data_IF_961830974957
#
_entry.id   IF_961830974957
#
_cell.length_a   1.000
_cell.length_b   1.000
_cell.length_c   1.000
_cell.angle_alpha   90.00
_cell.angle_beta   90.00
_cell.angle_gamma   90.00
#
_symmetry.space_group_name_H-M   'P 1'
#
loop_
_entity.id
_entity.type
_entity.pdbx_description
1 polymer ?
#
# COMPACT_ATOMS: atom_id res chain seq x y z
N UNK A 1 48.23 -36.15 18.63
CA UNK A 1 49.39 -35.51 18.56
C UNK A 1 50.47 -34.79 17.48
N UNK A 2 50.51 -33.73 18.68
CA UNK A 2 51.69 -32.99 17.33
C UNK A 2 51.39 -32.26 15.76
N UNK A 3 51.27 -30.97 15.93
CA UNK A 3 51.75 -30.01 14.66
C UNK A 3 50.71 -29.77 13.68
N UNK A 4 50.47 -28.20 13.60
CA UNK A 4 51.14 -27.13 13.48
C UNK A 4 50.43 -25.53 13.29
N UNK A 5 50.57 -24.86 14.66
CA UNK A 5 49.86 -23.59 14.45
C UNK A 5 51.42 -22.91 13.89
N UNK A 6 50.49 -22.56 12.69
CA UNK A 6 51.87 -21.36 11.94
C UNK A 6 51.34 -20.96 10.77
N UNK A 7 50.21 -20.68 10.61
CA UNK A 7 49.87 -19.72 9.68
C UNK A 7 48.82 -18.68 10.06
N UNK A 8 48.76 -18.04 11.42
CA UNK A 8 47.94 -17.08 11.37
C UNK A 8 48.94 -15.64 11.60
N UNK A 9 50.00 -16.07 11.49
CA UNK A 9 50.94 -14.19 11.19
C UNK A 9 51.56 -14.22 10.32
N UNK A 10 50.93 -13.32 9.73
CA UNK A 10 50.88 -12.81 8.30
C UNK A 10 49.94 -11.57 7.59
N UNK A 11 49.27 -11.09 8.41
CA UNK A 11 48.42 -9.54 8.02
C UNK A 11 48.29 -8.51 8.62
N UNK A 12 49.55 -8.87 9.83
CA UNK A 12 49.45 -7.37 10.51
C UNK A 12 51.16 -6.65 10.23
N UNK A 13 50.75 -5.92 9.50
CA UNK A 13 51.44 -3.85 9.19
C UNK A 13 51.08 -3.28 7.98
N UNK A 14 50.73 -2.30 7.91
CA UNK A 14 50.12 -1.48 7.57
C UNK A 14 49.34 -0.06 8.15
N UNK A 15 49.44 0.54 9.41
CA UNK A 15 48.37 1.56 9.77
C UNK A 15 49.29 2.75 10.06
N UNK A 16 49.44 3.79 9.70
CA UNK A 16 49.97 5.02 9.78
C UNK A 16 49.15 5.90 9.61
N UNK A 17 49.04 6.92 11.01
CA UNK A 17 47.78 7.47 11.16
C UNK A 17 48.09 8.89 9.90
N UNK A 18 46.35 9.16 9.76
CA UNK A 18 46.06 10.68 9.20
C UNK A 18 45.44 11.28 10.74
N UNK A 19 46.46 11.98 11.50
CA UNK A 19 46.13 12.73 12.18
C UNK A 19 46.63 14.35 11.83
N UNK A 20 45.39 14.46 11.28
CA UNK A 20 45.28 16.72 11.13
C UNK A 20 43.75 17.10 10.33
N UNK A 21 42.94 17.61 10.67
CA UNK A 21 42.32 18.48 10.48
C UNK A 21 40.98 18.37 10.90
N UNK A 22 40.55 18.79 12.32
CA UNK A 22 39.53 19.19 13.34
C UNK A 22 39.83 20.36 13.62
N UNK A 23 39.54 21.36 13.38
CA UNK A 23 39.65 23.05 13.39
C UNK A 23 37.65 23.00 13.62
N UNK A 24 37.52 23.04 14.77
CA UNK A 24 36.41 24.27 15.55
C UNK A 24 35.18 24.45 14.11
N UNK A 25 34.18 23.35 14.60
CA UNK A 25 32.71 23.14 14.56
C UNK A 25 31.84 24.04 15.80
N UNK A 26 31.26 25.17 16.16
CA UNK A 26 31.40 26.38 16.94
C UNK A 26 29.72 25.34 17.14
N UNK A 27 28.92 25.00 18.32
CA UNK A 27 27.15 24.43 18.28
C UNK A 27 26.38 25.52 19.00
N UNK A 28 27.01 26.63 18.28
CA UNK A 28 25.93 28.09 18.79
C UNK A 28 25.62 29.13 17.83
N UNK A 29 25.69 29.08 16.50
CA UNK A 29 24.90 29.26 15.44
C UNK A 29 23.62 29.20 14.74
N UNK A 30 22.81 29.76 15.12
CA UNK A 30 21.39 29.53 14.74
C UNK A 30 21.40 29.93 13.12
N UNK A 31 21.18 29.12 12.43
CA UNK A 31 21.18 29.45 10.85
C UNK A 31 19.67 29.78 10.56
N UNK A 32 19.25 31.44 10.64
CA UNK A 32 17.86 31.95 10.23
C UNK A 32 18.03 31.63 8.65
N UNK A 33 16.64 31.41 8.01
CA UNK A 33 17.01 31.32 6.51
C UNK A 33 16.46 32.64 6.75
N UNK A 34 16.91 33.34 5.61
CA UNK A 34 16.24 34.36 5.19
C UNK A 34 15.67 33.99 4.24
N UNK A 35 14.26 34.72 4.54
CA UNK A 35 13.10 33.91 3.24
C UNK A 35 12.52 35.53 2.42
N UNK A 36 13.00 35.30 1.04
CA UNK A 36 12.66 36.52 0.17
C UNK A 36 10.77 36.20 0.14
N UNK A 37 10.51 37.56 0.83
CA UNK A 37 8.72 38.08 0.84
C UNK A 37 8.70 38.38 -0.78
N UNK A 38 8.39 37.68 -1.56
CA UNK A 38 8.01 38.48 -3.01
C UNK A 38 7.17 37.05 -3.43
N UNK A 39 5.90 36.63 -3.10
CA UNK A 39 4.94 36.02 -3.49
C UNK A 39 4.09 37.16 -3.41
N UNK A 40 3.61 36.90 -4.71
CA UNK A 40 1.82 37.96 -4.93
C UNK A 40 1.47 37.13 -3.89
N UNK A 41 0.37 37.54 -3.75
CA UNK A 41 -1.27 37.16 -2.44
C UNK A 41 -1.77 36.19 -3.38
N UNK A 42 -2.05 34.75 -3.21
CA UNK A 42 -2.80 34.01 -3.54
C UNK A 42 -4.38 34.32 -3.89
N UNK A 43 -4.34 34.36 -5.36
CA UNK A 43 -5.82 34.91 -5.64
C UNK A 43 -6.95 34.13 -4.60
N UNK A 44 -8.33 35.07 -4.18
CA UNK A 44 -9.10 34.54 -3.53
C UNK A 44 -10.09 33.21 -3.95
N UNK A 45 -9.51 32.12 -3.18
CA UNK A 45 -10.33 30.83 -3.16
C UNK A 45 -11.67 31.12 -3.11
N UNK A 46 -12.53 30.78 -4.08
CA UNK A 46 -13.56 30.31 -4.12
C UNK A 46 -14.13 30.41 -2.62
N UNK A 47 -14.93 30.99 -2.11
CA UNK A 47 -15.74 31.01 -0.91
C UNK A 47 -16.52 29.60 -1.03
N UNK A 48 -16.30 28.97 -0.13
CA UNK A 48 -16.95 27.36 0.37
C UNK A 48 -18.38 27.72 0.91
N UNK A 49 -19.33 27.46 -0.30
CA UNK A 49 -20.46 27.56 -0.02
C UNK A 49 -21.01 26.35 1.39
N UNK A 50 -20.80 26.70 2.54
CA UNK A 50 -21.36 25.86 3.76
C UNK A 50 -22.20 24.66 2.68
N UNK A 51 -21.98 23.58 2.21
CA UNK A 51 -23.32 22.15 2.72
C UNK A 51 -24.00 23.03 3.95
N UNK A 52 -25.32 22.97 4.16
CA UNK A 52 -26.33 23.33 5.15
C UNK A 52 -26.00 21.86 6.10
N UNK A 53 -26.01 22.65 7.29
CA UNK A 53 -25.60 21.33 8.32
C UNK A 53 -26.53 20.41 8.11
N UNK A 54 -26.21 18.83 7.85
CA UNK A 54 -26.88 17.70 8.02
C UNK A 54 -27.19 17.79 9.02
N UNK A 55 -28.93 18.00 9.19
CA UNK A 55 -29.73 18.24 10.52
C UNK A 55 -29.86 16.87 10.25
N UNK A 56 -29.24 16.07 11.39
CA UNK A 56 -29.34 14.65 12.17
C UNK A 56 -30.78 14.85 12.75
N UNK A 57 -31.71 15.42 12.20
CA UNK A 57 -33.45 14.63 12.49
C UNK A 57 -33.63 13.89 11.76
N UNK A 58 -33.55 12.61 13.21
CA UNK A 58 -33.88 10.84 12.78
C UNK A 58 -35.07 11.48 11.85
N UNK A 59 -36.11 11.15 10.49
CA UNK A 59 -36.67 10.88 9.51
C UNK A 59 -37.36 9.94 10.67
N UNK A 60 -38.74 10.80 11.09
CA UNK A 60 -39.45 9.88 11.66
C UNK A 60 -40.63 9.75 10.79
N UNK A 61 -40.40 8.04 10.46
CA UNK A 61 -41.87 7.52 10.17
C UNK A 61 -42.51 7.34 11.01
N UNK A 62 -43.67 8.07 10.25
CA UNK A 62 -44.97 8.44 10.85
C UNK A 62 -46.04 7.05 10.32
N UNK A 63 -46.63 6.40 11.30
CA UNK A 63 -48.27 6.06 11.45
C UNK A 63 -49.06 6.14 12.42
N UNK A 64 -50.26 6.22 12.75
CA UNK A 64 -51.03 6.79 14.08
C UNK A 64 -51.61 5.50 14.72
N UNK A 65 -52.37 5.93 15.82
CA UNK A 65 -52.36 5.58 17.12
C UNK A 65 -53.46 3.72 17.31
N UNK A 66 -53.08 3.35 17.95
CA UNK A 66 -53.54 1.70 18.22
C UNK A 66 -55.20 1.72 18.72
N UNK A 67 -55.66 0.54 18.29
CA UNK A 67 -57.45 0.14 18.58
C UNK A 67 -57.21 -0.69 19.49
N UNK A 68 -58.58 -0.57 20.32
CA UNK A 68 -59.10 -1.21 21.42
C UNK A 68 -59.30 -2.72 20.81
N UNK A 69 -58.78 -3.54 21.74
CA UNK A 69 -59.30 -5.18 22.17
C UNK A 69 -60.89 -5.50 21.44
N UNK A 70 -60.82 -6.05 20.12
CA UNK A 70 -62.12 -6.50 19.06
C UNK A 70 -62.57 -5.44 17.99
N UNK A 71 -61.44 -4.23 18.03
CA UNK A 71 -62.00 -2.96 17.41
C UNK A 71 -60.94 -3.49 16.10
N UNK A 72 -61.28 -3.35 15.04
CA UNK A 72 -60.52 -3.31 13.84
C UNK A 72 -61.00 -2.04 13.16
N UNK A 73 -59.49 -1.52 12.48
CA UNK A 73 -60.22 -0.45 11.16
C UNK A 73 -60.11 -1.11 9.77
N UNK A 74 -60.92 -1.10 8.86
CA UNK A 74 -60.98 -1.02 7.02
C UNK A 74 -60.77 0.64 6.90
N UNK A 75 -59.50 0.69 6.19
CA UNK A 75 -59.06 1.87 5.56
C UNK A 75 -60.33 1.70 4.64
N UNK A 76 -60.88 2.55 3.50
CA UNK A 76 -61.48 2.99 2.83
C UNK A 76 -60.72 2.28 1.22
N UNK A 77 -59.81 2.65 0.93
CA UNK A 77 -58.26 2.54 -0.34
C UNK A 77 -57.80 0.96 -0.12
N UNK A 78 -57.62 0.58 1.02
CA UNK A 78 -57.07 -0.59 1.21
C UNK A 78 -54.93 -1.05 1.35
N UNK A 79 -54.80 0.29 1.16
CA UNK A 79 -53.32 -0.02 1.62
C UNK A 79 -52.50 0.09 3.08
N UNK A 80 -52.00 -0.48 3.68
CA UNK A 80 -51.19 -0.62 4.41
C UNK A 80 -50.65 -1.82 5.23
N UNK A 81 -49.71 -1.73 5.34
CA UNK A 81 -48.52 -2.83 5.04
C UNK A 81 -47.84 -2.87 6.49
N UNK A 82 -48.08 -2.42 7.54
CA UNK A 82 -47.60 -3.06 8.76
C UNK A 82 -48.89 -3.14 10.37
N UNK A 83 -48.89 -3.72 11.04
CA UNK A 83 -50.72 -3.37 12.09
C UNK A 83 -49.54 -3.10 13.30
N UNK A 84 -50.51 -2.70 14.38
CA UNK A 84 -50.03 -1.84 15.18
C UNK A 84 -49.23 -2.38 16.55
N UNK A 85 -48.13 -1.87 17.16
CA UNK A 85 -48.56 -1.78 18.70
C UNK A 85 -46.68 -2.18 18.86
N UNK A 86 -45.33 -2.08 17.95
CA UNK A 86 -44.17 -1.64 18.99
C UNK A 86 -43.76 -0.51 19.11
N UNK A 87 -42.86 0.38 20.46
CA UNK A 87 -42.54 1.53 20.50
C UNK A 87 -41.12 1.08 20.59
N UNK A 88 -39.90 1.39 19.78
CA UNK A 88 -38.82 1.35 19.94
C UNK A 88 -38.40 2.38 20.73
N UNK A 89 -37.91 2.17 22.24
CA UNK A 89 -37.39 3.29 22.57
C UNK A 89 -36.16 3.58 22.68
N UNK A 90 -35.57 3.86 21.85
CA UNK A 90 -33.77 3.96 22.18
C UNK A 90 -33.57 3.77 23.63
N UNK A 91 -32.76 3.10 24.23
CA UNK A 91 -32.78 2.87 25.79
C UNK A 91 -31.71 4.58 25.88
N UNK A 92 -32.56 5.28 26.78
CA UNK A 92 -31.26 6.23 26.94
C UNK A 92 -30.09 6.50 27.78
N UNK A 93 -29.15 6.79 27.12
CA UNK A 93 -27.69 6.30 27.76
C UNK A 93 -27.85 6.60 29.40
N UNK A 94 -27.18 5.95 30.08
CA UNK A 94 -27.01 6.24 31.27
C UNK A 94 -25.68 7.40 31.52
N UNK A 95 -26.20 8.46 32.30
CA UNK A 95 -25.14 9.58 32.03
C UNK A 95 -24.71 9.52 33.34
N UNK A 96 -23.35 9.96 33.80
CA UNK A 96 -22.36 10.29 35.18
C UNK A 96 -20.84 9.59 35.17
N UNK A 97 -20.26 10.86 35.89
CA UNK A 97 -18.81 10.48 35.94
C UNK A 97 -18.07 8.96 36.53
N UNK A 98 -17.53 8.50 35.34
CA UNK A 98 -17.03 7.12 35.54
C UNK A 98 -15.75 7.38 36.69
N UNK A 99 -15.10 6.37 37.43
CA UNK A 99 -14.14 6.01 37.97
C UNK A 99 -13.16 6.01 36.57
N UNK A 100 -11.68 5.91 36.55
CA UNK A 100 -10.56 5.72 35.64
C UNK A 100 -10.83 4.63 35.63
N UNK A 101 -10.30 3.75 34.42
CA UNK A 101 -10.55 2.77 33.68
C UNK A 101 -9.90 1.85 34.51
N UNK A 102 -9.74 0.54 34.88
CA UNK A 102 -8.77 0.04 34.88
C UNK A 102 -7.42 -0.52 33.92
N UNK A 103 -6.40 -0.64 34.27
CA UNK A 103 -5.47 -0.76 33.46
C UNK A 103 -4.88 -2.22 33.18
N UNK A 104 -5.15 -3.04 34.06
CA UNK A 104 -5.20 -4.67 33.30
C UNK A 104 -5.69 -5.09 32.75
N UNK A 105 -5.37 -6.17 31.61
CA UNK A 105 -6.73 -6.08 30.65
C UNK A 105 -7.64 -7.03 31.00
N UNK A 106 -7.64 -8.58 32.35
CA UNK A 106 -8.62 -9.05 32.59
C UNK A 106 -9.43 -8.06 33.25
N UNK A 107 -9.60 -7.22 34.32
CA UNK A 107 -10.03 -6.23 34.87
C UNK A 107 -10.95 -5.07 33.54
N UNK A 108 -10.35 -4.70 32.57
CA UNK A 108 -10.44 -3.82 31.85
C UNK A 108 -11.75 -4.37 30.80
N UNK A 109 -11.74 -5.59 30.40
CA UNK A 109 -12.75 -6.72 29.85
C UNK A 109 -13.69 -6.81 30.48
N UNK A 110 -14.04 -7.15 31.84
CA UNK A 110 -15.02 -7.57 32.43
C UNK A 110 -15.80 -5.67 32.98
N UNK A 111 -14.88 -4.61 32.83
CA UNK A 111 -15.51 -3.29 33.08
C UNK A 111 -16.11 -2.90 32.00
N UNK A 112 -16.17 -3.08 30.32
CA UNK A 112 -15.90 -2.77 29.47
C UNK A 112 -17.34 -3.38 29.17
N UNK A 113 -17.62 -4.40 29.16
CA UNK A 113 -18.76 -5.35 28.79
C UNK A 113 -20.02 -5.00 29.70
N UNK A 114 -19.78 -4.54 31.25
CA UNK A 114 -20.37 -4.27 32.46
C UNK A 114 -21.16 -2.92 31.62
N UNK A 115 -20.18 -2.09 31.63
CA UNK A 115 -21.02 -0.48 30.87
C UNK A 115 -21.97 -0.45 29.37
N UNK A 116 -21.43 -1.39 28.50
CA UNK A 116 -21.90 -1.78 27.28
C UNK A 116 -23.35 -2.13 27.65
N UNK A 117 -23.57 -2.99 28.75
CA UNK A 117 -24.77 -3.81 29.20
C UNK A 117 -25.44 -3.09 29.87
N UNK A 118 -24.85 -1.52 30.61
CA UNK A 118 -25.95 -0.69 30.81
C UNK A 118 -26.23 0.31 30.72
N UNK A 119 -25.72 0.19 28.95
CA UNK A 119 -25.85 1.62 28.30
C UNK A 119 -25.60 2.89 28.58
N UNK A 120 -24.33 2.54 28.78
CA UNK A 120 -23.52 4.06 29.56
C UNK A 120 -23.00 4.25 28.23
N UNK A 121 -23.40 6.05 28.39
CA UNK A 121 -22.90 6.88 27.14
C UNK A 121 -21.23 6.47 26.90
N UNK A 122 -21.43 6.27 25.59
CA UNK A 122 -19.56 6.18 25.53
C UNK A 122 -18.70 7.74 25.49
N UNK A 123 -19.05 8.58 25.52
CA UNK A 123 -18.63 9.42 26.16
C UNK A 123 -17.57 9.70 27.28
N UNK A 124 -18.56 9.26 28.53
CA UNK A 124 -17.69 9.35 29.74
C UNK A 124 -17.18 8.00 29.74
N UNK A 125 -17.35 6.72 29.21
CA UNK A 125 -16.15 5.40 28.88
C UNK A 125 -14.83 6.37 28.30
N UNK A 126 -15.42 6.80 27.18
CA UNK A 126 -13.81 7.30 26.27
C UNK A 126 -13.11 8.20 27.18
N UNK A 127 -13.67 9.22 28.32
CA UNK A 127 -13.19 9.65 28.93
C UNK A 127 -12.26 8.92 30.05
N UNK A 128 -13.01 8.35 30.56
CA UNK A 128 -12.51 7.29 32.08
C UNK A 128 -11.38 6.47 31.19
N UNK A 129 -11.57 5.94 30.08
CA UNK A 129 -10.27 5.49 29.33
C UNK A 129 -9.02 6.28 29.33
N UNK A 130 -9.12 7.70 28.61
CA UNK A 130 -8.12 8.68 28.83
C UNK A 130 -8.13 9.18 29.51
N UNK A 131 -8.36 9.54 30.91
CA UNK A 131 -7.73 9.49 32.32
C UNK A 131 -7.17 8.59 32.73
N UNK A 132 -7.26 7.23 32.38
CA UNK A 132 -6.24 5.80 32.77
C UNK A 132 -5.31 5.67 32.08
N UNK A 133 -5.14 6.34 30.77
CA UNK A 133 -3.81 6.17 29.69
C UNK A 133 -4.53 5.17 28.92
N UNK A 134 -5.32 4.79 28.96
CA UNK A 134 -5.73 3.04 28.19
C UNK A 134 -6.04 3.80 26.88
N UNK A 135 -7.00 4.90 26.66
CA UNK A 135 -6.90 5.41 25.24
C UNK A 135 -5.85 7.14 25.12
N UNK A 136 -5.23 7.21 24.01
CA UNK A 136 -4.63 8.74 23.98
C UNK A 136 -5.78 9.99 23.09
N UNK A 137 -6.20 9.68 22.52
CA UNK A 137 -6.97 10.13 21.52
C UNK A 137 -8.13 9.87 20.90
N UNK A 138 -9.23 10.79 20.18
CA UNK A 138 -10.50 10.32 20.08
C UNK A 138 -10.69 9.71 19.23
N UNK A 139 -9.80 9.24 18.01
CA UNK A 139 -9.70 8.45 16.86
C UNK A 139 -9.35 7.00 17.59
N UNK A 140 -8.94 6.51 18.51
CA UNK A 140 -8.85 5.38 19.49
C UNK A 140 -10.25 5.06 19.13
N UNK A 141 -11.33 5.61 18.90
CA UNK A 141 -12.70 5.38 19.45
C UNK A 141 -13.49 4.84 18.32
N UNK A 142 -13.97 4.18 17.73
CA UNK A 142 -15.40 3.71 16.87
C UNK A 142 -16.54 3.31 17.53
N UNK A 143 -17.59 3.31 16.96
CA UNK A 143 -18.54 2.86 17.27
C UNK A 143 -19.69 2.62 15.96
N UNK A 144 -19.90 1.13 15.86
CA UNK A 144 -20.76 0.86 14.63
C UNK A 144 -21.74 -0.81 14.99
N UNK A 145 -23.03 -1.36 14.37
CA UNK A 145 -23.39 -2.27 14.67
C UNK A 145 -23.15 -3.10 13.41
N UNK A 146 -21.72 -4.30 14.35
CA UNK A 146 -21.67 -5.34 13.03
C UNK A 146 -22.52 -6.49 12.86
N UNK A 147 -23.28 -6.52 13.96
CA UNK A 147 -24.51 -7.75 14.13
C UNK A 147 -25.48 -7.84 13.36
N UNK A 148 -25.86 -6.25 13.13
CA UNK A 148 -27.46 -6.27 13.02
C UNK A 148 -28.42 -6.16 13.61
N UNK A 149 -28.35 -6.05 14.93
CA UNK A 149 -28.79 -5.97 16.03
C UNK A 149 -29.48 -4.56 16.52
N UNK A 150 -28.67 -2.91 15.37
CA UNK A 150 -29.14 -1.67 15.77
C UNK A 150 -28.58 -1.48 16.60
N UNK A 151 -27.74 -2.08 17.73
CA UNK A 151 -26.83 -1.62 18.82
C UNK A 151 -25.09 -1.36 18.54
N UNK A 152 -24.60 -0.81 18.27
CA UNK A 152 -23.51 0.14 18.34
C UNK A 152 -22.35 -0.68 19.04
N UNK A 153 -21.55 -1.95 18.38
CA UNK A 153 -20.27 -2.25 18.96
C UNK A 153 -19.33 -0.85 19.39
N UNK A 154 -18.25 -1.35 20.41
CA UNK A 154 -17.66 -0.07 20.61
C UNK A 154 -16.23 -0.88 20.03
N UNK A 155 -15.62 -0.04 18.99
CA UNK A 155 -14.03 -0.35 18.51
C UNK A 155 -13.51 0.49 19.62
N UNK A 156 -12.29 -0.30 20.15
CA UNK A 156 -11.40 0.42 21.32
C UNK A 156 -9.63 0.53 20.73
N UNK A 157 -8.87 1.01 20.65
CA UNK A 157 -7.62 0.99 20.70
C UNK A 157 -7.18 1.18 21.93
N UNK A 158 -6.33 0.57 22.91
CA UNK A 158 -5.90 0.17 24.15
C UNK A 158 -4.65 0.32 23.84
N UNK A 159 -4.29 0.72 24.78
CA UNK A 159 -2.46 1.11 24.76
C UNK A 159 -1.79 0.45 26.08
N UNK A 160 -1.03 -0.85 26.09
CA UNK A 160 -0.36 -0.92 27.42
C UNK A 160 0.74 -0.07 27.95
N UNK A 161 0.44 0.96 29.13
CA UNK A 161 1.24 1.41 29.56
C UNK A 161 2.71 0.38 30.51
N UNK A 162 2.74 -0.36 30.54
CA UNK A 162 3.66 -1.13 31.13
C UNK A 162 4.72 -1.81 30.34
N UNK A 163 4.54 -1.19 28.84
CA UNK A 163 5.52 -1.21 28.17
C UNK A 163 5.75 0.09 26.99
N UNK A 164 7.54 0.25 27.21
CA UNK A 164 7.86 1.20 26.35
C UNK A 164 7.09 1.98 24.66
N UNK A 165 6.93 3.17 24.43
CA UNK A 165 6.77 3.43 22.94
C UNK A 165 7.85 2.90 22.11
N UNK A 166 7.55 2.92 20.51
CA UNK A 166 8.85 3.11 19.84
C UNK A 166 8.66 4.12 18.90
N UNK A 167 9.43 4.64 18.00
CA UNK A 167 9.26 5.86 16.86
C UNK A 167 8.26 6.31 16.25
N UNK A 168 7.26 4.50 16.55
CA UNK A 168 6.68 4.37 15.04
C UNK A 168 5.16 3.54 15.84
N UNK A 169 5.03 3.72 17.02
CA UNK A 169 3.84 2.96 17.15
C UNK A 169 3.89 3.22 19.22
N UNK A 170 2.76 2.50 19.89
CA UNK A 170 2.89 2.31 21.00
C UNK A 170 2.30 0.85 21.44
N UNK A 171 2.84 0.04 22.01
CA UNK A 171 2.42 -1.01 22.71
C UNK A 171 1.04 -1.10 22.78
N UNK A 172 0.11 -2.27 22.38
CA UNK A 172 -1.09 -2.29 22.63
C UNK A 172 -2.13 -3.10 21.61
N UNK A 173 -3.57 -2.68 21.62
CA UNK A 173 -4.20 -3.75 21.07
C UNK A 173 -5.72 -3.17 20.78
N UNK A 174 -6.29 -3.78 19.67
CA UNK A 174 -7.74 -3.41 19.44
C UNK A 174 -8.75 -4.34 19.72
N UNK A 175 -9.62 -3.60 20.34
CA UNK A 175 -10.45 -4.68 20.93
C UNK A 175 -12.28 -4.30 20.30
N UNK A 176 -12.82 -5.18 20.12
CA UNK A 176 -14.32 -5.11 19.65
C UNK A 176 -15.35 -5.80 20.50
N UNK A 177 -16.18 -4.67 21.42
CA UNK A 177 -16.75 -5.16 22.64
C UNK A 177 -18.43 -5.04 22.53
N UNK A 178 -19.25 -5.64 22.42
CA UNK A 178 -20.86 -5.54 22.94
C UNK A 178 -20.74 -6.01 24.37
N UNK A 179 -22.49 -7.00 24.58
CA UNK A 179 -22.81 -7.60 25.25
C UNK A 179 -22.52 -8.70 26.00
N UNK A 180 -21.70 -8.98 24.97
CA UNK A 180 -21.17 -10.55 25.33
C UNK A 180 -19.74 -10.37 26.16
N UNK A 181 -19.40 -9.18 25.90
CA UNK A 181 -17.81 -8.76 26.23
C UNK A 181 -16.97 -8.55 24.88
N UNK A 182 -15.79 -8.92 24.88
CA UNK A 182 -15.12 -8.62 23.68
C UNK A 182 -15.06 -10.22 22.52
N UNK A 183 -15.40 -9.37 21.59
CA UNK A 183 -16.21 -10.24 20.69
C UNK A 183 -14.86 -10.04 19.67
N UNK A 184 -14.03 -8.86 19.71
CA UNK A 184 -13.12 -9.41 18.57
C UNK A 184 -11.38 -8.71 19.44
N UNK A 185 -10.38 -9.39 19.31
CA UNK A 185 -9.43 -8.66 19.45
C UNK A 185 -8.15 -8.57 18.05
N UNK A 186 -7.88 -7.80 17.92
CA UNK A 186 -6.37 -8.13 16.44
C UNK A 186 -5.41 -8.47 17.01
N UNK A 187 -4.91 -8.65 18.12
CA UNK A 187 -4.23 -9.71 18.89
C UNK A 187 -4.50 -11.14 19.83
N UNK A 188 -4.65 -12.39 19.04
CA UNK A 188 -5.09 -12.96 19.82
C UNK A 188 -4.74 -13.61 21.27
N UNK A 189 -3.48 -12.92 22.03
CA UNK A 189 -3.15 -12.87 23.23
C UNK A 189 -1.71 -12.02 23.00
N UNK A 190 -1.84 -10.86 24.48
CA UNK A 190 -0.98 -9.91 24.68
C UNK A 190 0.37 -10.59 24.26
N UNK A 191 1.84 -9.53 23.93
CA UNK A 191 2.53 -9.91 23.67
C UNK A 191 3.78 -8.84 24.13
N UNK A 192 4.91 -9.29 25.37
CA UNK A 192 5.75 -8.56 25.90
C UNK A 192 6.81 -7.72 24.76
N UNK A 193 6.89 -8.48 23.84
CA UNK A 193 7.43 -7.70 22.33
C UNK A 193 6.77 -6.53 21.60
N UNK A 194 6.91 -5.75 22.28
CA UNK A 194 6.89 -4.38 21.81
C UNK A 194 6.40 -4.14 19.73
N UNK A 195 7.67 -4.83 19.12
CA UNK A 195 7.13 -4.82 17.45
C UNK A 195 6.27 -5.95 16.91
N UNK A 196 5.91 -7.12 17.85
CA UNK A 196 4.84 -7.98 17.24
C UNK A 196 3.11 -7.43 18.38
N UNK A 197 3.03 -6.15 19.04
CA UNK A 197 2.02 -6.06 19.82
C UNK A 197 1.93 -4.46 19.48
N UNK A 198 2.20 -4.17 18.70
CA UNK A 198 1.77 -2.47 18.28
C UNK A 198 0.24 -2.32 18.24
N UNK A 199 -0.38 -1.29 19.06
CA UNK A 199 -1.78 -0.90 19.05
C UNK A 199 -1.60 -0.43 17.63
N UNK A 200 -3.12 -0.91 16.58
CA UNK A 200 -3.26 -0.70 15.37
C UNK A 200 -4.23 0.53 15.56
N UNK A 201 -4.61 1.16 14.33
CA UNK A 201 -5.27 2.38 13.94
C UNK A 201 -6.60 2.43 13.64
N UNK A 202 -7.37 2.67 13.72
CA UNK A 202 -8.82 2.70 13.02
C UNK A 202 -8.63 3.72 11.85
N UNK A 203 -8.57 2.80 10.21
CA UNK A 203 -8.53 3.82 9.22
C UNK A 203 -9.84 4.07 8.39
N UNK A 204 -11.28 3.26 9.26
CA UNK A 204 -12.40 3.73 8.44
C UNK A 204 -13.41 2.27 9.18
N UNK A 205 -14.45 2.57 9.17
CA UNK A 205 -15.67 1.73 9.45
C UNK A 205 -16.18 1.57 8.57
N UNK A 206 -16.91 1.39 7.26
CA UNK A 206 -17.36 0.95 5.81
C UNK A 206 -18.24 -0.22 5.72
N UNK A 207 -19.26 -0.09 4.92
CA UNK A 207 -19.77 -1.96 4.10
C UNK A 207 -18.76 -1.81 3.02
N UNK A 208 -17.75 -2.36 2.74
CA UNK A 208 -17.23 -3.06 1.83
C UNK A 208 -17.99 -4.03 1.15
N UNK A 209 -18.90 -4.98 1.91
CA UNK A 209 -18.98 -6.04 1.26
C UNK A 209 -20.64 -6.16 0.47
N UNK A 210 -21.35 -5.17 0.89
CA UNK A 210 -22.34 -4.73 0.29
C UNK A 210 -23.86 -5.12 1.25
N UNK A 211 -23.61 -5.96 2.09
CA UNK A 211 -24.06 -6.77 3.17
C UNK A 211 -25.35 -5.73 3.93
N UNK A 212 -24.73 -4.37 4.01
CA UNK A 212 -25.28 -3.49 5.03
C UNK A 212 -24.45 -3.66 6.62
N UNK A 213 -24.01 -4.12 6.84
CA UNK A 213 -23.42 -3.98 7.66
C UNK A 213 -21.69 -3.64 7.36
N UNK A 214 -20.77 -2.93 8.51
CA UNK A 214 -19.91 -2.30 8.47
C UNK A 214 -18.68 -3.25 8.40
N UNK A 215 -17.79 -3.21 7.69
CA UNK A 215 -16.34 -3.50 8.02
C UNK A 215 -15.30 -2.74 8.75
N UNK A 216 -14.91 -2.89 9.36
CA UNK A 216 -13.33 -2.39 10.09
C UNK A 216 -12.45 -2.63 9.39
N UNK A 217 -11.77 -1.20 8.87
CA UNK A 217 -9.71 -1.31 8.30
C UNK A 217 -9.35 -0.77 9.18
N UNK A 218 -8.79 -1.44 9.79
CA UNK A 218 -7.43 -1.10 10.46
C UNK A 218 -5.52 -1.37 10.29
N UNK A 219 -5.44 -0.18 10.70
CA UNK A 219 -3.46 -0.13 9.96
C UNK A 219 -2.41 -0.68 11.21
N UNK A 220 -1.76 -1.44 11.56
CA UNK A 220 -0.62 -1.79 12.60
C UNK A 220 0.79 -1.75 11.57
N UNK A 221 1.57 -0.10 11.41
CA UNK A 221 2.44 -0.30 10.72
C UNK A 221 3.77 -0.43 11.35
N UNK A 222 5.01 -1.42 10.59
CA UNK A 222 6.10 -1.50 11.06
C UNK A 222 7.11 -1.04 10.40
N UNK A 223 8.14 -1.12 11.01
CA UNK A 223 8.76 0.02 10.58
C UNK A 223 10.94 -0.72 10.76
N UNK A 224 11.10 -1.46 9.37
CA UNK A 224 12.94 -1.55 9.70
C UNK A 224 13.78 -0.36 9.07
N UNK A 225 15.08 -0.53 9.40
CA UNK A 225 15.71 0.13 9.37
C UNK A 225 15.92 1.64 8.41
N UNK A 226 15.05 1.39 7.15
CA UNK A 226 15.05 2.29 6.20
C UNK A 226 13.41 2.57 5.60
N UNK A 227 12.70 1.20 6.05
CA UNK A 227 11.52 1.30 5.25
C UNK A 227 9.89 0.73 6.33
N UNK A 228 8.57 1.92 5.95
CA UNK A 228 8.13 0.92 7.04
C UNK A 228 7.02 0.83 5.75
N UNK A 229 6.04 -0.29 6.58
CA UNK A 229 4.87 -1.09 6.37
C UNK A 229 4.18 -0.68 6.84
N UNK A 230 2.64 -0.28 6.41
CA UNK A 230 1.59 -0.37 6.36
C UNK A 230 0.88 -1.49 6.37
N UNK A 231 0.16 -1.75 7.36
CA UNK A 231 -0.01 -4.11 7.34
C UNK A 231 -1.55 -3.56 7.73
N UNK A 232 -2.82 -3.47 6.37
CA UNK A 232 -3.94 -2.96 6.61
C UNK A 232 -4.98 -4.40 6.56
N UNK A 233 -5.90 -5.03 7.64
CA UNK A 233 -6.31 -5.75 8.35
C UNK A 233 -8.05 -5.23 7.68
N UNK A 234 -8.75 -6.19 7.25
CA UNK A 234 -10.85 -5.86 6.98
C UNK A 234 -11.34 -6.64 7.33
N UNK A 235 -11.75 -6.32 9.14
CA UNK A 235 -12.19 -7.46 9.88
C UNK A 235 -13.62 -6.81 9.53
N UNK A 236 -14.51 -8.29 9.02
CA UNK A 236 -15.74 -8.08 9.07
C UNK A 236 -16.86 -9.27 9.37
N UNK A 237 -18.07 -9.54 9.30
CA UNK A 237 -18.91 -10.46 9.89
C UNK A 237 -18.34 -12.07 9.07
N UNK A 238 -18.11 -12.35 9.04
CA UNK A 238 -18.34 -14.10 8.93
C UNK A 238 -18.32 -15.21 10.01
N UNK A 239 -19.31 -15.98 9.22
CA UNK A 239 -20.09 -17.35 10.09
C UNK A 239 -20.23 -16.64 11.68
N UNK A 240 -21.01 -15.45 11.84
CA UNK A 240 -21.69 -15.34 12.92
C UNK A 240 -20.67 -14.36 13.64
N UNK A 241 -19.78 -14.30 13.41
CA UNK A 241 -18.32 -13.37 14.28
C UNK A 241 -17.45 -12.70 13.49
N UNK A 242 -16.57 -11.92 14.27
CA UNK A 242 -16.09 -10.87 13.45
C UNK A 242 -14.51 -11.73 13.18
N UNK A 243 -14.39 -11.74 12.13
CA UNK A 243 -12.97 -11.98 11.39
C UNK A 243 -12.31 -11.54 10.28
N UNK A 244 -11.00 -12.13 10.14
CA UNK A 244 -9.97 -11.29 8.95
C UNK A 244 -10.85 -11.40 7.83
N UNK A 245 -10.92 -10.44 6.76
CA UNK A 245 -11.66 -10.92 5.51
C UNK A 245 -10.72 -10.80 4.38
N UNK A 246 -9.28 -9.98 4.60
CA UNK A 246 -8.44 -9.91 3.59
C UNK A 246 -8.22 -11.19 3.29
N UNK A 247 -7.78 -11.27 1.81
CA UNK A 247 -6.96 -12.69 1.32
C UNK A 247 -5.71 -12.21 -0.21
N UNK A 248 -4.72 -11.96 0.59
CA UNK A 248 -3.51 -11.16 0.60
C UNK A 248 -3.21 -12.57 -0.90
N UNK A 249 -2.93 -11.91 -2.34
CA UNK A 249 -1.89 -12.97 -3.04
C UNK A 249 -0.79 -13.37 -2.30
N UNK A 250 -0.33 -14.63 -2.77
CA UNK A 250 0.95 -15.38 -1.90
C UNK A 250 2.36 -14.47 -3.04
N UNK A 251 3.17 -14.67 -1.85
CA UNK A 251 4.72 -14.10 -2.65
C UNK A 251 5.08 -14.51 -3.43
N UNK A 252 4.96 -16.04 -3.37
CA UNK A 252 5.54 -16.63 -3.86
C UNK A 252 4.25 -17.83 -4.91
N UNK A 253 4.04 -18.64 -5.63
CA UNK A 253 3.10 -19.13 -5.89
C UNK A 253 2.67 -20.31 -5.17
N UNK A 254 3.62 -20.58 -4.57
CA UNK A 254 3.74 -21.93 -3.18
C UNK A 254 3.32 -21.65 -1.97
N UNK A 255 3.54 -19.98 -1.70
CA UNK A 255 3.07 -19.41 0.03
C UNK A 255 1.46 -19.84 -0.65
N UNK A 256 0.55 -19.68 0.62
CA UNK A 256 -0.63 -19.57 1.19
C UNK A 256 -1.10 -18.06 0.84
N UNK A 257 -2.21 -17.72 0.55
CA UNK A 257 -2.64 -16.67 0.86
C UNK A 257 -2.27 -15.80 2.34
N UNK A 258 -2.38 -14.57 1.98
CA UNK A 258 -1.80 -14.02 3.35
C UNK A 258 -3.22 -13.35 3.74
N UNK A 259 -3.15 -12.67 5.12
CA UNK A 259 -4.54 -12.27 5.82
C UNK A 259 -4.09 -10.49 5.95
N UNK A 260 -3.22 -10.10 5.21
CA UNK A 260 -2.65 -8.70 5.48
C UNK A 260 -2.50 -8.20 4.12
N UNK A 261 -2.82 -6.97 4.19
CA UNK A 261 -2.61 -5.66 2.90
C UNK A 261 -1.41 -5.23 3.58
N UNK A 262 -0.27 -5.80 2.76
CA UNK A 262 1.06 -4.63 3.31
C UNK A 262 1.78 -4.32 1.92
N UNK A 263 1.66 -2.47 2.31
CA UNK A 263 2.43 -1.68 1.67
C UNK A 263 3.16 -0.88 2.49
N UNK A 264 4.56 -0.16 1.38
CA UNK A 264 5.58 0.56 2.18
C UNK A 264 4.82 2.21 2.24
N UNK A 265 4.70 2.73 2.91
CA UNK A 265 4.28 4.33 3.00
C UNK A 265 3.34 4.57 2.39
N UNK A 266 2.04 3.62 2.84
CA UNK A 266 0.91 3.78 2.39
C UNK A 266 -0.30 5.59 3.00
N UNK A 267 -0.51 5.55 1.78
CA UNK A 267 -1.52 6.81 2.14
C UNK A 267 -2.82 6.05 1.36
N UNK A 268 -4.13 5.92 1.78
CA UNK A 268 -5.47 5.44 1.78
C UNK A 268 -6.45 5.80 1.53
N UNK A 269 -7.43 5.85 1.25
CA UNK A 269 -8.45 6.26 0.52
C UNK A 269 -10.27 4.89 0.07
N UNK A 270 -11.04 5.48 0.48
CA UNK A 270 -11.83 4.88 0.43
C UNK A 270 -13.32 5.04 -1.04
N UNK A 271 -13.27 4.50 -1.95
CA UNK A 271 -13.83 5.14 -3.02
C UNK A 271 -14.60 3.80 -3.88
N UNK A 272 -15.76 3.66 -4.33
CA UNK A 272 -16.20 3.00 -5.89
C UNK A 272 -15.86 3.28 -6.91
N UNK A 273 -14.51 2.84 -7.47
CA UNK A 273 -13.73 3.00 -8.40
C UNK A 273 -14.16 1.96 -9.52
N UNK A 274 -15.07 1.25 -9.68
CA UNK A 274 -15.34 0.73 -10.69
C UNK A 274 -16.79 1.03 -10.90
N UNK A 275 -18.05 1.75 -10.10
CA UNK A 275 -19.15 1.74 -10.08
C UNK A 275 -20.15 0.92 -10.23
N UNK A 276 -19.54 -0.30 -9.35
CA UNK A 276 -20.36 -0.62 -9.21
C UNK A 276 -21.69 -1.24 -7.73
N UNK A 277 -21.37 0.15 -7.21
CA UNK A 277 -22.40 0.62 -5.63
C UNK A 277 -21.62 -0.19 -4.28
N UNK A 278 -20.36 -0.85 -4.54
CA UNK A 278 -19.64 -1.47 -3.73
C UNK A 278 -18.31 0.07 -3.49
N UNK A 279 -17.72 -0.03 -2.11
CA UNK A 279 -16.81 0.56 -1.64
C UNK A 279 -15.20 -0.22 -1.73
N UNK A 280 -14.56 0.54 -2.37
CA UNK A 280 -12.98 -0.27 -2.59
C UNK A 280 -12.17 0.58 -1.44
N UNK A 281 -11.05 -0.48 -1.47
CA UNK A 281 -10.34 0.28 -0.54
C UNK A 281 -9.08 0.05 -1.31
N UNK A 282 -8.55 1.19 -1.30
CA UNK A 282 -7.30 2.17 -2.02
C UNK A 282 -5.91 2.59 -1.12
N UNK A 283 -4.94 1.45 -0.94
CA UNK A 283 -3.85 1.86 -0.67
C UNK A 283 -2.85 2.20 -1.69
N UNK A 284 -2.09 3.47 -2.04
CA UNK A 284 -1.19 3.95 -2.32
C UNK A 284 0.37 4.03 -1.94
N UNK A 285 1.37 3.37 -2.77
CA UNK A 285 2.22 3.82 -1.98
C UNK A 285 3.36 3.15 -2.76
N UNK A 286 4.24 1.76 -1.76
CA UNK A 286 5.09 0.63 -2.27
C UNK A 286 6.20 1.37 -2.89
N UNK A 287 6.67 2.43 -2.41
CA UNK A 287 8.39 3.00 -2.22
C UNK A 287 9.29 2.59 -1.60
N UNK A 288 10.59 2.20 -1.44
CA UNK A 288 11.54 1.47 -0.59
C UNK A 288 12.56 3.07 0.04
N UNK A 289 12.32 2.88 0.82
CA UNK A 289 13.09 4.05 1.73
C UNK A 289 14.92 4.20 1.87
N UNK A 290 15.01 2.47 1.40
CA UNK A 290 16.50 2.33 1.36
C UNK A 290 17.64 2.58 0.13
N UNK A 291 18.15 3.00 -0.03
CA UNK A 291 19.50 3.89 -0.91
C UNK A 291 19.38 2.61 -1.70
N UNK A 292 19.63 1.48 -1.52
CA UNK A 292 19.99 0.42 -2.06
C UNK A 292 18.56 -0.33 -2.77
N UNK A 293 17.55 0.00 -3.01
CA UNK A 293 16.46 -0.25 -3.64
C UNK A 293 16.16 0.41 -4.92
N UNK A 294 17.57 1.55 -4.98
CA UNK A 294 16.97 2.25 -6.70
C UNK A 294 15.82 2.94 -6.78
N UNK A 295 15.56 4.12 -7.05
CA UNK A 295 14.19 4.55 -7.87
C UNK A 295 13.17 3.38 -7.58
N UNK A 296 12.32 3.36 -6.94
CA UNK A 296 10.68 2.52 -7.35
C UNK A 296 9.83 3.68 -7.65
N UNK A 297 8.96 2.76 -8.78
CA UNK A 297 7.67 3.91 -9.17
C UNK A 297 6.38 3.24 -8.03
N UNK A 298 6.21 4.23 -7.57
CA UNK A 298 5.24 4.09 -6.35
C UNK A 298 3.62 3.02 -7.06
N UNK A 299 2.47 2.92 -6.87
CA UNK A 299 1.60 2.43 -7.15
C UNK A 299 0.34 2.51 -6.36
N UNK A 300 -0.80 2.53 -6.09
CA UNK A 300 -2.00 1.99 -6.21
C UNK A 300 -2.39 0.84 -6.33
N UNK A 301 -2.65 0.26 -5.01
CA UNK A 301 -3.40 -1.14 -5.23
C UNK A 301 -5.09 -1.10 -4.69
N UNK A 302 -6.21 -1.61 -5.54
CA UNK A 302 -7.64 -1.43 -5.10
C UNK A 302 -7.74 -2.91 -4.91
N UNK A 303 -8.35 -2.70 -3.63
CA UNK A 303 -8.61 -4.04 -2.72
C UNK A 303 -10.60 -3.79 -2.70
N UNK A 304 -10.65 -4.87 -3.15
CA UNK A 304 -12.54 -5.37 -2.80
C UNK A 304 -13.40 -6.37 -2.84
N UNK A 305 -14.43 -6.39 -2.32
CA UNK A 305 -15.11 -7.55 -2.15
C UNK A 305 -15.23 -8.52 -3.87
N UNK A 306 -14.73 -10.08 -3.43
CA UNK A 306 -14.86 -10.60 -4.50
C UNK A 306 -15.95 -11.60 -4.67
N UNK A 307 -17.27 -11.61 -3.66
CA UNK A 307 -17.97 -12.26 -2.92
C UNK A 307 -17.39 -13.04 -2.18
N UNK A 308 -16.43 -13.70 -1.52
CA UNK A 308 -15.67 -14.60 -0.66
C UNK A 308 -14.80 -13.75 0.60
N UNK A 309 -14.07 -13.07 -0.13
CA UNK A 309 -12.87 -12.02 0.48
C UNK A 309 -12.76 -10.69 -0.13
N UNK A 310 -12.02 -9.86 0.69
CA UNK A 310 -11.72 -8.88 0.57
C UNK A 310 -10.13 -9.06 -0.21
N UNK A 311 -10.03 -9.11 -1.74
CA UNK A 311 -9.14 -9.43 -2.45
C UNK A 311 -8.72 -8.16 -3.42
N UNK A 312 -7.25 -8.33 -3.76
CA UNK A 312 -6.58 -7.30 -4.88
C UNK A 312 -7.38 -7.61 -6.46
N UNK A 313 -7.96 -6.49 -6.60
CA UNK A 313 -8.94 -6.25 -8.14
C UNK A 313 -7.85 -5.76 -8.53
N UNK A 314 -6.91 -4.62 -8.42
CA UNK A 314 -6.27 -4.05 -9.67
C UNK A 314 -4.61 -3.37 -9.02
N UNK A 315 -3.72 -3.54 -9.86
CA UNK A 315 -2.75 -3.10 -9.12
C UNK A 315 -2.28 -1.56 -10.35
N UNK A 316 -2.64 -0.50 -9.84
CA UNK A 316 -2.63 1.07 -10.77
C UNK A 316 -0.86 1.82 -10.28
N UNK A 317 0.09 1.48 -11.50
CA UNK A 317 1.46 2.19 -11.71
C UNK A 317 0.90 3.96 -11.95
N UNK A 318 1.38 4.26 -10.95
CA UNK A 318 1.41 6.05 -11.29
C UNK A 318 2.05 7.01 -12.15
N UNK A 319 1.25 7.48 -13.29
CA UNK A 319 1.28 8.16 -14.34
C UNK A 319 1.44 9.40 -14.10
N UNK A 320 2.03 9.79 -15.22
CA UNK A 320 3.15 9.26 -15.81
C UNK A 320 4.56 8.92 -15.62
N UNK A 321 4.70 8.12 -16.30
CA UNK A 321 6.06 7.39 -15.60
C UNK A 321 7.12 8.81 -15.67
N UNK A 322 8.07 8.90 -14.63
CA UNK A 322 8.92 10.43 -14.87
C UNK A 322 10.35 9.39 -15.31
N UNK A 323 10.62 8.39 -14.89
CA UNK A 323 11.97 8.16 -15.13
C UNK A 323 12.12 7.60 -16.43
N UNK A 324 13.40 7.46 -16.54
CA UNK A 324 13.54 6.23 -17.89
C UNK A 324 13.38 5.28 -18.14
N UNK A 325 14.44 4.48 -16.83
CA UNK A 325 14.05 3.08 -16.65
C UNK A 325 12.17 2.50 -16.40
N UNK A 326 11.36 3.16 -15.93
CA UNK A 326 10.31 3.05 -15.70
C UNK A 326 9.61 3.25 -17.15
N UNK A 327 9.83 3.56 -17.80
CA UNK A 327 9.09 3.53 -19.33
C UNK A 327 9.88 2.43 -20.09
N UNK A 328 11.16 2.25 -19.64
CA UNK A 328 11.42 1.15 -20.19
C UNK A 328 10.68 -0.57 -19.98
N UNK A 329 10.57 -0.06 -18.41
CA UNK A 329 9.74 -1.61 -18.22
C UNK A 329 8.39 -1.53 -18.23
N UNK A 330 7.73 -0.38 -18.64
CA UNK A 330 6.42 -0.59 -18.96
C UNK A 330 6.56 -1.24 -20.46
N UNK A 331 7.12 -0.72 -21.42
CA UNK A 331 7.63 -0.92 -22.70
C UNK A 331 7.66 -2.29 -22.75
N UNK A 332 8.77 -3.09 -21.91
CA UNK A 332 8.79 -4.54 -21.65
C UNK A 332 7.63 -4.90 -21.56
N UNK A 333 6.87 -4.79 -20.97
CA UNK A 333 5.62 -5.27 -19.93
C UNK A 333 4.37 -5.37 -21.31
N UNK A 334 4.18 -4.12 -22.25
CA UNK A 334 3.82 -4.18 -22.90
C UNK A 334 4.10 -5.35 -24.48
N UNK A 335 5.60 -5.57 -24.66
CA UNK A 335 6.21 -6.40 -25.33
C UNK A 335 6.13 -7.75 -24.81
N UNK A 336 5.76 -8.01 -23.66
CA UNK A 336 5.58 -9.44 -23.25
C UNK A 336 4.43 -9.77 -23.31
N UNK A 337 3.17 -8.84 -23.49
CA UNK A 337 1.30 -8.69 -23.93
C UNK A 337 1.17 -8.81 -25.21
N UNK A 338 2.27 -9.10 -26.29
CA UNK A 338 1.89 -8.67 -27.77
C UNK A 338 1.52 -7.26 -28.12
N UNK A 339 1.26 -6.42 -26.99
CA UNK A 339 1.08 -4.74 -27.77
C UNK A 339 2.12 -4.17 -28.75
N UNK A 340 3.00 -4.74 -29.58
CA UNK A 340 4.06 -3.95 -30.32
C UNK A 340 3.92 -3.02 -30.39
N UNK A 341 2.52 -2.21 -30.75
CA UNK A 341 2.41 -1.04 -30.69
C UNK A 341 2.77 0.15 -29.54
N UNK A 342 2.12 -0.29 -28.91
CA UNK A 342 2.54 0.28 -27.46
C UNK A 342 3.90 0.48 -26.53
N UNK A 343 4.29 -0.88 -27.24
CA UNK A 343 5.73 -1.08 -26.77
C UNK A 343 6.30 -0.52 -27.57
N UNK A 344 6.55 -0.35 -28.99
CA UNK A 344 6.99 0.44 -29.78
C UNK A 344 7.35 1.94 -29.32
N UNK A 345 5.80 2.53 -28.87
CA UNK A 345 5.88 4.37 -28.42
C UNK A 345 6.61 3.74 -27.32
N UNK A 346 6.92 3.63 -26.37
CA UNK A 346 7.48 3.71 -25.16
C UNK A 346 8.73 3.24 -25.25
N UNK A 347 9.51 2.54 -26.52
CA UNK A 347 10.77 2.37 -26.15
C UNK A 347 11.16 3.50 -26.97
N UNK A 348 10.30 3.78 -28.06
CA UNK A 348 10.80 5.43 -29.05
C UNK A 348 10.88 6.69 -27.85
N UNK A 349 10.01 6.85 -26.59
CA UNK A 349 9.90 7.68 -25.96
C UNK A 349 11.46 7.28 -24.66
N UNK A 350 11.49 6.66 -24.03
CA UNK A 350 12.93 5.51 -23.89
C UNK A 350 14.05 6.12 -23.91
N UNK A 351 14.49 6.35 -25.62
CA UNK A 351 15.28 7.17 -26.00
C UNK A 351 14.96 8.44 -26.17
N UNK A 352 13.92 8.55 -27.04
CA UNK A 352 14.03 10.23 -27.36
C UNK A 352 13.40 11.30 -26.12
N UNK A 353 12.82 11.01 -25.48
CA UNK A 353 12.11 11.77 -24.70
C UNK A 353 12.86 12.73 -23.82
N UNK A 354 12.92 13.83 -23.62
CA UNK A 354 14.42 14.80 -23.06
C UNK A 354 13.46 15.28 -21.72
N UNK A 355 12.21 15.05 -21.32
CA UNK A 355 11.91 15.23 -20.07
C UNK A 355 12.22 13.97 -19.13
N UNK A 356 11.81 13.00 -19.73
CA UNK A 356 12.82 11.81 -18.03
C UNK A 356 13.94 11.99 -17.81
N UNK A 357 13.68 11.49 -16.67
CA UNK A 357 15.08 12.00 -15.39
C UNK A 357 15.72 10.29 -15.72
N UNK A 358 16.73 10.70 -15.91
CA UNK A 358 17.80 9.67 -16.03
C UNK A 358 18.60 9.49 -14.21
N UNK A 359 18.30 8.16 -13.42
CA UNK A 359 18.67 7.68 -12.49
C UNK A 359 19.81 6.54 -12.86
N UNK A 360 21.19 7.52 -12.17
CA UNK A 360 21.84 6.31 -12.33
C UNK A 360 22.60 4.88 -11.37
N UNK A 361 21.51 5.33 -10.01
CA UNK A 361 21.67 4.33 -9.00
C UNK A 361 23.49 4.25 -8.98
N UNK A 362 24.27 3.31 -9.38
CA UNK A 362 25.48 3.14 -9.01
C UNK A 362 26.35 3.51 -10.15
N UNK A 363 26.00 3.88 -11.00
CA UNK A 363 26.40 3.81 -12.37
C UNK A 363 26.25 5.66 -12.86
N UNK A 364 26.91 6.63 -13.71
CA UNK A 364 26.71 7.54 -14.33
C UNK A 364 25.28 7.40 -14.70
N UNK A 365 24.37 8.82 -14.22
CA UNK A 365 23.12 8.59 -15.40
C UNK A 365 23.24 8.87 -17.04
N UNK A 366 24.23 9.73 -17.40
CA UNK A 366 24.72 9.78 -18.89
C UNK A 366 25.28 8.05 -19.21
N UNK A 367 25.67 6.91 -18.62
CA UNK A 367 25.94 5.36 -19.04
C UNK A 367 24.86 4.77 -18.60
N UNK A 368 23.88 5.05 -17.71
CA UNK A 368 22.59 4.25 -17.54
C UNK A 368 21.03 4.97 -18.30
N UNK A 369 21.26 5.91 -19.59
CA UNK A 369 21.19 6.36 -20.58
C UNK A 369 21.42 5.82 -21.67
N UNK A 370 22.55 5.52 -22.07
CA UNK A 370 22.72 5.03 -23.15
C UNK A 370 22.82 3.88 -23.06
N UNK A 371 22.99 2.86 -21.75
CA UNK A 371 22.13 1.15 -21.61
C UNK A 371 21.42 1.51 -22.38
N UNK A 372 20.30 1.92 -21.42
CA UNK A 372 18.47 2.05 -21.77
C UNK A 372 18.45 2.16 -23.04
N UNK A 373 19.04 3.05 -23.69
CA UNK A 373 19.05 3.47 -25.14
C UNK A 373 19.31 2.38 -26.19
N UNK A 374 20.06 1.75 -25.87
CA UNK A 374 20.92 0.38 -26.50
C UNK A 374 19.99 -0.72 -26.90
N UNK A 375 19.33 -0.68 -25.69
CA UNK A 375 18.22 -2.19 -25.01
C UNK A 375 17.16 -1.49 -25.87
N UNK A 376 16.61 -0.88 -25.70
CA UNK A 376 15.11 -0.35 -26.06
C UNK A 376 15.65 -0.44 -27.88
N UNK A 377 16.60 0.14 -28.51
CA UNK A 377 16.74 0.46 -29.75
C UNK A 377 17.12 -1.31 -30.22
N UNK A 378 17.36 -2.14 -29.66
CA UNK A 378 17.37 -3.64 -30.10
C UNK A 378 15.92 -4.42 -30.16
N UNK A 379 14.95 -3.99 -28.98
CA UNK A 379 13.77 -3.90 -28.56
C UNK A 379 13.02 -3.52 -30.18
N UNK A 380 13.37 -1.84 -30.32
CA UNK A 380 12.32 -1.96 -31.22
C UNK A 380 12.82 -2.10 -32.75
N UNK A 381 14.11 -2.86 -33.24
CA UNK A 381 14.89 -3.81 -34.56
C UNK A 381 13.80 -4.72 -34.22
N UNK A 382 13.76 -5.49 -33.52
CA UNK A 382 12.86 -6.67 -33.04
C UNK A 382 11.37 -6.52 -33.85
N UNK A 383 10.91 -5.94 -32.73
CA UNK A 383 9.38 -5.12 -33.14
C UNK A 383 9.04 -5.00 -34.70
N UNK A 384 9.99 -3.87 -35.32
CA UNK A 384 9.79 -3.90 -37.15
C UNK A 384 10.06 -5.17 -37.59
N UNK A 385 10.96 -5.93 -37.40
CA UNK A 385 10.90 -7.05 -37.86
C UNK A 385 10.12 -8.29 -37.79
N UNK A 386 9.26 -8.26 -36.37
CA UNK A 386 8.21 -8.87 -36.43
C UNK A 386 6.49 -8.38 -37.01
N UNK A 387 6.73 -6.94 -36.82
CA UNK A 387 5.85 -6.45 -37.76
C UNK A 387 6.25 -6.35 -39.47
N UNK A 388 7.51 -6.91 -40.24
CA UNK A 388 7.45 -7.27 -41.47
C UNK A 388 8.12 -5.50 -41.90
N UNK A 389 8.48 -4.70 -41.21
CA UNK A 389 9.17 -3.45 -41.69
C UNK A 389 10.69 -3.46 -41.17
N UNK A 390 10.97 -3.97 -42.11
CA UNK A 390 12.62 -4.47 -42.79
C UNK A 390 13.33 -3.00 -42.73
N UNK A 391 12.84 -2.40 -43.85
CA UNK A 391 13.30 -0.68 -43.59
C UNK A 391 13.82 0.10 -42.60
N UNK A 392 12.95 -0.06 -41.34
CA UNK A 392 12.73 0.58 -40.25
C UNK A 392 13.73 0.03 -39.30
N UNK A 393 13.73 -1.23 -38.90
CA UNK A 393 14.45 -2.81 -38.58
C UNK A 393 16.05 -1.76 -39.25
N UNK A 394 16.29 -1.99 -40.34
CA UNK A 394 17.81 -1.28 -41.04
C UNK A 394 18.39 -0.38 -40.52
N UNK A 395 17.44 0.71 -40.29
CA UNK A 395 17.68 2.05 -40.06
C UNK A 395 17.94 2.14 -38.57
N UNK A 396 17.46 1.72 -37.67
CA UNK A 396 17.96 1.75 -36.24
C UNK A 396 19.29 0.72 -35.50
N UNK A 397 19.33 -0.05 -36.67
CA UNK A 397 20.35 -1.19 -36.24
C UNK A 397 21.69 0.06 -37.09
N UNK A 398 21.77 0.86 -38.13
CA UNK A 398 22.42 1.29 -38.71
C UNK A 398 22.87 3.07 -37.33
N UNK A 399 21.18 3.32 -37.00
CA UNK A 399 21.83 4.14 -35.80
C UNK A 399 22.53 3.34 -34.91
N UNK A 400 21.67 2.25 -33.95
CA UNK A 400 22.53 2.00 -33.09
C UNK A 400 24.02 1.24 -33.44
N UNK A 401 24.43 0.97 -34.33
CA UNK A 401 25.89 0.69 -34.60
C UNK A 401 26.63 2.10 -34.45
N UNK A 402 25.96 3.11 -35.08
CA UNK A 402 26.57 4.61 -35.34
C UNK A 402 27.00 5.06 -33.45
N UNK A 403 25.60 4.93 -33.10
CA UNK A 403 25.66 5.81 -31.65
C UNK A 403 26.48 5.06 -30.53
N UNK A 404 26.33 3.41 -30.63
CA UNK A 404 26.53 2.48 -29.17
C UNK A 404 27.64 1.36 -29.83
N UNK A 405 28.25 1.23 -30.93
CA UNK A 405 29.12 0.76 -31.37
C UNK A 405 30.00 -0.50 -30.98
N UNK A 406 29.98 -0.72 -29.64
CA UNK A 406 30.40 -1.20 -28.21
C UNK A 406 29.33 -2.00 -27.47
N UNK A 407 28.51 -1.51 -27.43
CA UNK A 407 27.19 -2.17 -27.02
C UNK A 407 27.14 -3.66 -27.18
N UNK A 408 26.55 -4.11 -26.49
CA UNK A 408 26.00 -5.53 -26.58
C UNK A 408 25.10 -5.46 -27.66
N UNK A 409 24.61 -5.28 -27.22
CA UNK A 409 22.65 -4.79 -28.01
C UNK A 409 22.97 -4.36 -29.13
N UNK A 410 24.07 -3.81 -29.76
CA UNK A 410 24.89 -3.51 -31.00
C UNK A 410 25.04 -4.71 -31.61
N UNK A 411 25.50 -5.41 -31.18
CA UNK A 411 26.21 -6.71 -31.62
C UNK A 411 25.17 -8.19 -31.66
N UNK A 412 24.14 -7.52 -30.57
CA UNK A 412 23.23 -8.63 -30.55
C UNK A 412 21.59 -8.43 -31.83
N UNK A 413 21.81 -6.71 -32.15
CA UNK A 413 21.28 -6.48 -33.51
C UNK A 413 21.46 -6.81 -34.73
N UNK A 414 22.78 -7.02 -34.56
CA UNK A 414 23.60 -6.80 -36.44
C UNK A 414 23.13 -9.01 -36.37
N UNK A 415 23.09 -9.86 -35.04
CA UNK A 415 22.91 -11.36 -35.51
C UNK A 415 21.68 -11.49 -35.52
N UNK A 416 20.74 -10.61 -34.63
CA UNK A 416 19.00 -10.50 -35.08
C UNK A 416 18.80 -10.25 -36.65
N UNK A 417 19.65 -9.44 -37.16
CA UNK A 417 19.00 -8.76 -38.76
C UNK A 417 19.72 -9.40 -39.60
N UNK A 418 20.95 -9.94 -39.38
CA UNK A 418 21.25 -10.95 -40.18
C UNK A 418 20.90 -12.43 -40.29
N UNK A 419 20.59 -12.60 -39.30
CA UNK A 419 19.74 -13.83 -38.78
C UNK A 419 18.37 -14.36 -39.43
N UNK A 420 17.84 -13.04 -39.36
CA UNK A 420 16.26 -12.73 -39.91
C UNK A 420 15.69 -13.30 -41.05
N UNK A 421 15.16 -14.04 -40.77
CA UNK A 421 14.50 -14.89 -42.06
C UNK A 421 12.41 -15.08 -42.32
N UNK A 422 11.89 -14.45 -40.75
CA UNK A 422 10.68 -14.21 -41.04
C UNK A 422 10.53 -14.56 -39.05
N UNK A 423 9.03 -14.04 -38.90
CA UNK A 423 8.35 -14.06 -37.92
C UNK A 423 8.89 -15.54 -37.21
N UNK A 424 8.54 -16.92 -38.02
CA UNK A 424 8.61 -18.11 -37.54
C UNK A 424 10.15 -18.49 -37.06
N UNK A 425 11.16 -17.78 -37.40
CA UNK A 425 12.45 -17.82 -36.68
C UNK A 425 13.13 -17.11 -36.06
N UNK A 426 12.05 -16.03 -35.24
CA UNK A 426 12.43 -15.50 -34.04
C UNK A 426 12.94 -15.82 -33.22
N UNK A 427 12.11 -16.79 -32.22
CA UNK A 427 12.11 -17.81 -31.20
C UNK A 427 13.62 -18.17 -31.04
N UNK A 428 13.70 -18.92 -32.55
CA UNK A 428 14.98 -19.76 -32.16
C UNK A 428 16.07 -18.71 -32.35
N UNK A 429 16.31 -17.70 -32.83
CA UNK A 429 16.80 -16.82 -33.36
C UNK A 429 17.83 -15.68 -32.06
N UNK A 430 16.66 -15.50 -30.68
CA UNK A 430 16.46 -14.72 -30.08
C UNK A 430 17.54 -15.66 -28.64
N UNK A 431 16.84 -17.41 -28.82
CA UNK A 431 17.37 -18.09 -27.76
C UNK A 431 19.26 -18.03 -28.21
N UNK A 432 19.53 -17.94 -29.65
CA UNK A 432 20.49 -18.03 -29.50
C UNK A 432 21.46 -16.27 -29.51
N UNK A 433 21.16 -15.22 -29.41
CA UNK A 433 21.60 -13.83 -29.09
C UNK A 433 21.72 -14.38 -27.44
N UNK A 434 20.82 -14.91 -26.94
CA UNK A 434 20.50 -14.96 -25.44
C UNK A 434 21.70 -15.48 -25.05
N UNK A 435 21.94 -16.76 -25.31
CA UNK A 435 23.07 -17.70 -25.15
C UNK A 435 24.24 -17.29 -25.40
N UNK A 436 24.26 -16.36 -26.20
CA UNK A 436 25.67 -15.65 -26.93
C UNK A 436 26.10 -14.57 -25.85
N UNK A 437 24.93 -13.86 -25.20
CA UNK A 437 24.89 -12.63 -24.28
C UNK A 437 25.18 -12.81 -23.16
N UNK A 438 24.80 -14.25 -22.75
CA UNK A 438 25.15 -15.04 -21.17
C UNK A 438 26.67 -15.02 -20.92
N UNK A 439 27.35 -15.10 -22.03
CA UNK A 439 28.49 -15.08 -21.85
C UNK A 439 29.50 -13.95 -21.42
N UNK A 440 28.50 -12.66 -21.85
CA UNK A 440 29.50 -11.28 -21.38
C UNK A 440 29.38 -11.12 -19.63
N UNK A 441 30.29 -10.31 -19.40
CA UNK A 441 30.07 -9.82 -18.35
C UNK A 441 29.00 -8.60 -18.16
N UNK A 442 27.98 -8.64 -17.90
CA UNK A 442 26.64 -7.70 -17.68
C UNK A 442 26.56 -6.95 -19.25
N UNK A 443 25.77 -8.16 -20.04
CA UNK A 443 25.55 -7.73 -21.38
C UNK A 443 23.98 -6.35 -21.35
N UNK A 444 23.83 -6.13 -20.02
CA UNK A 444 22.69 -4.98 -20.33
C UNK A 444 23.21 -3.74 -19.30
N UNK A 445 24.57 -3.61 -19.04
CA UNK A 445 24.57 -2.74 -18.47
C UNK A 445 24.33 -1.72 -16.97
N UNK A 446 23.62 -0.94 -16.90
CA UNK A 446 23.27 -0.27 -15.86
C UNK A 446 21.83 -1.07 -15.62
N UNK A 447 20.77 -1.41 -16.78
CA UNK A 447 20.14 -2.31 -16.22
C UNK A 447 20.34 -3.61 -15.85
N UNK A 448 21.10 -4.08 -15.60
CA UNK A 448 21.55 -5.25 -14.41
C UNK A 448 21.34 -4.93 -13.43
N UNK A 449 21.31 -3.74 -12.56
CA UNK A 449 21.22 -3.25 -11.11
C UNK A 449 20.98 -1.80 -11.15
N UNK A 450 20.01 -1.51 -11.16
CA UNK A 450 18.99 -0.23 -10.77
C UNK A 450 18.47 -0.39 -9.47
N UNK A 451 19.02 -1.16 -8.58
CA UNK A 451 18.80 -1.61 -6.98
C UNK A 451 17.34 -2.36 -7.23
N UNK A 452 17.59 -3.67 -5.66
CA UNK A 452 16.78 -4.30 -5.33
C UNK A 452 15.45 -4.13 -5.63
N UNK A 453 15.00 -2.90 -5.37
CA UNK A 453 13.24 -2.54 -5.83
C UNK A 453 12.98 -2.63 -7.38
N UNK A 454 13.85 -2.70 -8.07
CA UNK A 454 13.68 -2.49 -9.59
C UNK A 454 14.03 -3.89 -10.23
N UNK A 455 12.89 -4.22 -11.48
CA UNK A 455 14.05 -5.60 -12.56
C UNK A 455 15.18 -5.61 -12.66
N UNK A 456 15.91 -6.89 -12.69
CA UNK A 456 17.31 -6.84 -13.10
C UNK A 456 17.32 -7.33 -14.41
N UNK A 457 17.54 -6.81 -15.39
CA UNK A 457 17.36 -7.05 -16.69
C UNK A 457 18.57 -7.93 -16.84
N UNK A 458 18.73 -9.29 -17.47
CA UNK A 458 20.10 -9.76 -18.01
C UNK A 458 20.52 -10.34 -19.62
N UNK A 459 20.70 -10.99 -19.53
CA UNK A 459 20.93 -11.69 -21.30
C UNK A 459 19.50 -12.23 -21.50
N UNK A 460 18.57 -12.95 -20.65
CA UNK A 460 17.32 -13.32 -21.11
C UNK A 460 16.44 -12.03 -21.50
N UNK A 461 16.65 -11.23 -21.20
CA UNK A 461 16.03 -10.25 -20.83
C UNK A 461 16.23 -9.28 -22.58
N UNK A 462 16.88 -9.72 -23.71
CA UNK A 462 17.00 -9.20 -24.80
C UNK A 462 15.22 -9.72 -25.61
N UNK A 463 14.93 -10.67 -25.36
CA UNK A 463 13.55 -10.96 -26.30
C UNK A 463 12.44 -11.12 -25.09
N UNK A 464 11.77 -11.17 -25.53
CA UNK A 464 10.22 -11.32 -24.99
C UNK A 464 9.70 -12.67 -24.91
#
# INVERSE_FOLDING_TARGET
>A
MKHSLTQLLKALAILVPLTAACASLNPQQPISPTVDDTFPPPAALPTATLLAEVDLTAALLCTPPACAPGEGYTCPTGDCRGGCGTICLAPTPVTGPLAAAPTDWENLESWLATLWRSNMNPAAVRAALQQSGMQHDLSDWAAADFDGDLQDEWVLVLYDQSLPGVPFGAAGDLWVVNGDGVIFRYYAVPSNDIYEFLAPSIVAVTDLTGDGLPELITDAPVCGAHTCFDNFRVIGRRDGHLADLVQAPPVDGETAPGTVISLSYADTRLADVDADGLTEFLAHGGTIGSAGAGVVRPWTEVWGWDGAAVSRADVILDQPATYRHHVLYEANDLMAAGDLDGALALYEASINEGTLRDDGFVYPPEQTRADISSFAAFRLILIDLLQNNVERANSRLAWLQSTYPGSAAAGAAVALAGGWSGPENAGALCDQIENNLAGLENPTGALADMGYGNPSLGAGDFCP
#
